data_IF_370914754799
#
_entry.id   IF_370914754799
#
_cell.length_a   1.000
_cell.length_b   1.000
_cell.length_c   1.000
_cell.angle_alpha   90.00
_cell.angle_beta   90.00
_cell.angle_gamma   90.00
#
_symmetry.space_group_name_H-M   'P 1'
#
loop_
_entity.id
_entity.type
_entity.pdbx_description
1 polymer ?
#
# COMPACT_ATOMS: atom_id res chain seq x y z
N UNK A 1 -10.95 -20.34 6.73
CA UNK A 1 -11.44 -18.70 6.81
C UNK A 1 -10.02 -17.75 6.45
N UNK A 2 -9.59 -17.73 5.41
CA UNK A 2 -8.77 -17.16 4.97
C UNK A 2 -8.19 -15.57 5.30
N UNK A 3 -7.31 -15.67 6.00
CA UNK A 3 -6.64 -14.74 7.16
C UNK A 3 -6.25 -13.56 6.13
N UNK A 4 -5.55 -12.65 6.60
CA UNK A 4 -4.45 -11.45 6.20
C UNK A 4 -3.12 -11.94 5.31
N UNK A 5 -2.77 -12.77 6.65
CA UNK A 5 -1.44 -13.64 6.55
C UNK A 5 -1.13 -14.14 4.87
N UNK A 6 -2.33 -15.01 5.53
CA UNK A 6 -2.89 -16.31 3.99
C UNK A 6 -2.33 -15.92 2.73
N UNK A 7 -3.19 -13.92 2.46
CA UNK A 7 -3.15 -13.43 1.49
C UNK A 7 -1.56 -13.26 1.15
N UNK A 8 -1.09 -12.46 2.26
CA UNK A 8 0.02 -11.15 1.67
C UNK A 8 1.38 -12.44 1.83
N UNK A 9 1.28 -13.79 2.10
CA UNK A 9 2.16 -14.95 1.97
C UNK A 9 2.26 -15.73 0.32
N UNK A 10 1.19 -15.04 -0.29
CA UNK A 10 0.74 -15.48 -1.68
C UNK A 10 2.22 -14.71 -2.62
N UNK A 11 2.44 -13.80 -2.65
CA UNK A 11 3.60 -12.81 -3.02
C UNK A 11 4.55 -12.74 -2.48
N UNK A 12 4.87 -13.47 -1.05
CA UNK A 12 6.23 -13.81 -0.48
C UNK A 12 7.85 -13.54 -1.74
N UNK A 13 7.22 -14.49 -2.98
CA UNK A 13 8.90 -15.04 -3.50
C UNK A 13 8.43 -14.02 -4.92
N UNK A 14 7.61 -12.96 -4.41
CA UNK A 14 7.72 -11.68 -5.62
C UNK A 14 7.90 -10.21 -5.10
N UNK A 15 8.27 -10.22 -4.06
CA UNK A 15 8.42 -9.05 -3.05
C UNK A 15 7.20 -8.54 -2.76
N UNK A 16 5.90 -9.17 -2.54
CA UNK A 16 4.83 -8.23 -1.79
C UNK A 16 4.15 -8.01 -3.27
N UNK A 17 4.42 -8.70 -4.28
CA UNK A 17 3.57 -7.62 -5.82
C UNK A 17 2.17 -8.39 -5.69
N UNK A 18 1.45 -7.18 -6.02
CA UNK A 18 -0.24 -7.28 -6.08
C UNK A 18 -0.52 -6.33 -6.87
N UNK A 19 -1.97 -6.61 -7.22
CA UNK A 19 -3.34 -5.69 -7.84
C UNK A 19 -3.66 -5.29 -7.08
N UNK A 20 -3.90 -3.83 -7.17
CA UNK A 20 -4.81 -2.82 -6.72
C UNK A 20 -5.52 -2.12 -7.76
N UNK A 21 -6.26 -2.02 -7.26
CA UNK A 21 -7.72 -1.91 -8.17
C UNK A 21 -8.69 -0.53 -7.21
N UNK A 22 -8.19 0.58 -7.81
CA UNK A 22 -9.23 2.16 -7.48
C UNK A 22 -10.56 2.04 -8.12
N UNK A 23 -11.60 2.97 -8.22
CA UNK A 23 -12.50 3.25 -8.66
C UNK A 23 -12.47 4.24 -9.07
N UNK A 24 -12.64 4.51 -10.59
CA UNK A 24 -12.77 6.12 -11.14
C UNK A 24 -13.57 6.89 -10.92
N UNK A 25 -13.96 7.90 -11.45
CA UNK A 25 -14.59 8.89 -11.05
C UNK A 25 -16.10 8.53 -12.05
N UNK A 26 -15.84 8.33 -13.24
CA UNK A 26 -17.11 7.47 -14.29
C UNK A 26 -17.31 5.93 -13.77
N UNK A 27 -17.00 5.92 -12.71
CA UNK A 27 -17.56 4.61 -11.88
C UNK A 27 -17.05 2.85 -12.49
N UNK A 28 -15.75 3.44 -13.16
CA UNK A 28 -15.10 1.82 -13.86
C UNK A 28 -14.04 1.90 -13.04
N UNK A 29 -13.34 1.17 -13.04
CA UNK A 29 -12.43 0.45 -12.00
C UNK A 29 -10.63 0.25 -12.83
N UNK A 30 -9.86 1.60 -12.31
CA UNK A 30 -8.62 1.09 -12.54
C UNK A 30 -7.91 0.45 -11.48
N UNK A 31 -7.02 -0.78 -12.26
CA UNK A 31 -6.07 -1.51 -12.05
C UNK A 31 -4.65 -1.30 -11.96
N UNK A 32 -4.03 -1.64 -11.14
CA UNK A 32 -2.19 -1.70 -11.53
C UNK A 32 -1.54 -2.63 -10.65
N UNK A 33 -0.55 -3.19 -10.87
CA UNK A 33 0.67 -3.59 -10.27
C UNK A 33 1.73 -2.58 -9.38
N UNK A 34 1.72 -3.35 -8.26
CA UNK A 34 2.22 -2.00 -7.42
C UNK A 34 2.98 -3.88 -6.01
N UNK A 35 4.08 -3.28 -5.85
CA UNK A 35 4.54 -3.65 -4.38
C UNK A 35 3.59 -3.59 -3.20
N UNK A 36 3.04 -4.43 -2.43
CA UNK A 36 2.24 -4.39 -0.77
C UNK A 36 2.72 -5.01 -0.14
N UNK A 37 2.80 -4.54 0.93
CA UNK A 37 3.34 -4.89 2.36
C UNK A 37 2.69 -4.71 3.28
N UNK A 38 2.84 -5.92 4.32
CA UNK A 38 1.86 -6.05 6.01
C UNK A 38 2.98 -5.49 6.78
N UNK A 39 2.37 -4.60 7.49
CA UNK A 39 2.97 -3.38 8.49
C UNK A 39 2.10 -3.01 9.77
N UNK A 40 2.33 -2.94 11.05
CA UNK A 40 1.69 -2.45 12.33
C UNK A 40 1.46 -0.83 11.56
N UNK A 41 0.04 -0.42 11.83
CA UNK A 41 -0.36 1.25 11.38
C UNK A 41 0.50 1.97 12.35
N UNK A 42 1.18 3.12 12.18
CA UNK A 42 1.74 3.47 13.04
C UNK A 42 1.48 4.91 14.61
N UNK A 43 -0.02 4.96 14.24
CA UNK A 43 -0.80 5.44 15.12
C UNK A 43 -1.44 4.41 15.62
N UNK A 44 -1.66 3.14 15.50
CA UNK A 44 -2.89 2.45 16.24
C UNK A 44 -1.98 0.82 16.73
N UNK A 45 -0.98 0.81 16.00
CA UNK A 45 -0.62 -1.03 16.21
C UNK A 45 -0.98 -1.40 15.30
N UNK A 46 -2.63 -1.32 14.52
CA UNK A 46 -3.05 -2.63 14.05
C UNK A 46 -2.52 -2.88 12.40
N UNK A 47 -2.63 -4.40 12.22
CA UNK A 47 -2.12 -5.05 11.38
C UNK A 47 -3.01 -4.31 9.83
N UNK A 48 -2.05 -3.57 8.91
CA UNK A 48 -2.53 -2.94 7.53
C UNK A 48 -1.80 -3.24 6.65
N UNK A 49 -2.02 -3.29 5.36
CA UNK A 49 -1.49 -3.50 4.22
C UNK A 49 -1.22 -1.41 4.08
N UNK A 50 0.20 -1.74 2.99
CA UNK A 50 0.90 -0.32 2.78
C UNK A 50 1.22 -0.55 1.79
N UNK A 51 1.40 0.51 0.42
CA UNK A 51 1.86 0.36 -0.25
C UNK A 51 2.83 1.96 -0.44
N UNK A 52 3.63 2.28 -1.82
CA UNK A 52 4.20 3.78 -1.64
C UNK A 52 3.63 4.00 -3.53
N UNK A 53 3.25 5.32 -3.60
CA UNK A 53 2.87 5.57 -4.89
C UNK A 53 2.81 7.26 -4.87
N UNK A 54 2.39 7.60 -6.53
CA UNK A 54 3.05 8.99 -6.52
C UNK A 54 2.07 9.20 -8.07
N UNK A 55 1.97 10.35 -8.63
CA UNK A 55 1.08 10.70 -9.38
C UNK A 55 -0.33 11.29 -9.28
N UNK A 56 -0.75 11.38 -10.35
CA UNK A 56 -2.27 11.85 -10.01
C UNK A 56 -3.78 10.99 -9.99
N UNK A 57 -3.30 10.58 -10.98
CA UNK A 57 -4.18 9.28 -11.27
C UNK A 57 -5.26 8.54 -9.95
N UNK A 58 -3.87 7.96 -9.75
CA UNK A 58 -4.44 6.76 -8.41
C UNK A 58 -5.17 7.16 -7.17
N UNK A 59 -3.78 8.34 -7.03
CA UNK A 59 -4.07 9.48 -5.72
C UNK A 59 -5.45 10.38 -5.75
N UNK A 60 -6.09 10.63 -6.71
CA UNK A 60 -7.04 11.52 -6.71
C UNK A 60 -8.46 10.60 -7.00
N UNK A 61 -8.07 9.11 -7.24
CA UNK A 61 -9.43 8.20 -7.06
C UNK A 61 -9.25 8.06 -5.57
N UNK A 62 -8.14 8.00 -5.00
CA UNK A 62 -7.92 7.37 -3.75
C UNK A 62 -8.62 8.48 -2.70
N UNK A 63 -8.13 9.27 -2.68
CA UNK A 63 -8.58 10.96 -1.94
C UNK A 63 -9.67 10.78 -2.27
N UNK A 64 -10.92 10.62 -3.23
CA UNK A 64 -12.55 11.12 -3.46
C UNK A 64 -12.64 9.65 -3.08
N UNK A 65 -12.31 8.50 -3.07
CA UNK A 65 -13.00 7.01 -3.43
C UNK A 65 -12.33 6.52 -2.50
N UNK A 66 -11.73 6.03 -1.30
CA UNK A 66 -10.88 5.15 -0.68
C UNK A 66 -11.15 4.05 -0.53
N UNK A 67 -11.88 3.56 -1.11
CA UNK A 67 -12.32 2.20 -1.37
C UNK A 67 -11.29 1.47 -2.42
N UNK A 68 -10.65 0.23 -2.51
CA UNK A 68 -9.78 -0.71 -2.81
C UNK A 68 -9.62 -2.21 -2.63
N UNK A 69 -8.88 -3.00 -3.32
CA UNK A 69 -9.15 -4.17 -3.43
C UNK A 69 -7.23 -4.37 -3.90
N UNK A 70 -6.57 -5.20 -2.58
CA UNK A 70 -5.83 -5.23 -2.77
C UNK A 70 -5.59 -7.21 -3.35
N UNK A 71 -5.12 -7.90 -4.90
CA UNK A 71 -5.03 -8.93 -4.40
C UNK A 71 -3.75 -9.40 -5.03
N UNK A 72 -3.28 -10.61 -4.30
CA UNK A 72 -1.82 -11.54 -3.73
C UNK A 72 -2.32 -12.64 -4.89
N UNK A 73 -1.44 -13.08 -5.50
CA UNK A 73 -1.09 -14.44 -6.58
C UNK A 73 -0.14 -15.11 -6.32
N UNK A 74 -0.18 -16.51 -6.21
CA UNK A 74 0.79 -17.71 -7.13
C UNK A 74 0.13 -18.64 -7.85
N UNK A 75 0.85 -18.42 -8.77
CA UNK A 75 0.02 -19.35 -9.88
C UNK A 75 -1.63 -19.17 -10.00
N UNK A 76 -2.30 -20.34 -10.01
CA UNK A 76 -3.64 -20.11 -10.11
C UNK A 76 -4.13 -19.96 -8.83
N UNK A 77 -3.28 -19.69 -7.57
CA UNK A 77 -4.39 -19.15 -5.86
C UNK A 77 -4.03 -17.56 -6.25
N UNK A 78 -4.87 -17.50 -5.35
CA UNK A 78 -5.34 -16.42 -5.40
C UNK A 78 -5.91 -15.54 -3.94
N UNK A 79 -5.83 -14.77 -3.67
CA UNK A 79 -6.59 -14.00 -2.04
C UNK A 79 -6.37 -12.36 -2.57
N UNK A 80 -8.17 -11.85 -2.17
CA UNK A 80 -8.50 -10.71 -1.98
C UNK A 80 -8.71 -9.91 -1.27
N UNK A 81 -7.73 -8.94 -0.13
CA UNK A 81 -8.13 -7.74 1.01
C UNK A 81 -8.91 -6.91 0.20
N UNK A 82 -10.10 -6.62 0.29
CA UNK A 82 -10.77 -5.56 0.46
C UNK A 82 -10.44 -4.69 1.69
N UNK A 83 -9.93 -3.62 0.93
CA UNK A 83 -9.73 -1.58 2.63
C UNK A 83 -10.44 -0.69 2.27
N UNK A 84 -9.96 0.55 2.97
CA UNK A 84 -9.70 1.53 2.82
C UNK A 84 -8.65 2.24 2.81
N UNK A 85 -8.46 2.79 1.36
CA UNK A 85 -7.20 3.75 2.21
C UNK A 85 -7.46 5.11 3.11
N UNK A 86 -5.91 5.02 3.77
CA UNK A 86 -5.41 6.25 4.60
C UNK A 86 -4.48 6.64 3.56
N UNK A 87 -4.31 7.75 2.96
CA UNK A 87 -3.30 8.03 2.69
C UNK A 87 -2.18 9.23 3.72
N UNK A 88 -0.96 9.10 3.55
CA UNK A 88 0.31 10.13 4.26
C UNK A 88 0.87 10.55 3.33
N UNK A 89 0.87 11.61 3.30
CA UNK A 89 2.33 12.26 1.93
C UNK A 89 2.50 13.79 2.12
N UNK A 90 3.37 14.36 1.36
CA UNK A 90 3.74 15.51 1.37
C UNK A 90 2.43 16.62 0.66
N UNK A 91 1.37 16.22 0.32
CA UNK A 91 -0.14 16.20 -0.39
C UNK A 91 -1.60 15.75 0.77
N UNK A 92 -1.13 14.80 1.41
CA UNK A 92 -1.96 14.21 2.16
C UNK A 92 -1.91 14.14 3.86
N UNK A 93 -1.66 15.57 4.13
CA UNK A 93 -1.33 15.02 5.86
C UNK A 93 -2.09 14.36 6.88
N UNK A 94 -1.60 13.69 7.76
CA UNK A 94 -2.50 12.87 8.65
C UNK A 94 -2.14 13.05 9.62
N UNK A 95 -3.55 13.12 10.46
CA UNK A 95 -3.23 13.84 12.01
C UNK A 95 -2.10 13.07 13.06
N UNK A 96 -1.63 11.86 12.64
CA UNK A 96 -0.38 11.63 13.44
C UNK A 96 0.84 11.52 12.63
N UNK A 97 1.03 11.85 12.00
CA UNK A 97 2.14 12.02 10.43
C UNK A 97 2.91 13.76 11.64
N UNK A 98 3.66 13.73 12.34
CA UNK A 98 4.08 14.80 12.95
C UNK A 98 4.87 15.93 12.10
N UNK A 99 5.83 15.12 11.03
CA UNK A 99 6.90 15.45 10.51
C UNK A 99 7.23 14.72 9.22
N UNK A 100 8.38 15.51 8.25
CA UNK A 100 9.09 14.93 7.19
C UNK A 100 9.71 13.91 7.47
N UNK A 101 10.32 13.55 8.90
CA UNK A 101 11.43 12.42 8.97
C UNK A 101 10.47 11.42 9.90
N UNK A 102 9.55 11.66 10.20
CA UNK A 102 8.39 10.39 10.22
C UNK A 102 7.72 9.46 8.85
N UNK A 103 7.70 10.91 7.80
CA UNK A 103 7.49 10.55 6.53
C UNK A 103 8.48 9.45 6.02
N UNK A 104 9.21 10.13 6.28
CA UNK A 104 10.81 9.62 5.24
C UNK A 104 10.79 8.12 5.68
N UNK A 105 11.02 8.11 7.43
CA UNK A 105 11.02 6.53 8.29
C UNK A 105 9.71 5.70 7.54
N UNK A 106 8.65 6.19 7.66
CA UNK A 106 7.01 5.32 6.63
C UNK A 106 7.82 4.91 5.39
N UNK A 107 8.26 5.75 4.81
CA UNK A 107 8.24 5.38 3.56
C UNK A 107 9.32 3.74 3.41
N UNK A 108 10.15 4.11 3.85
CA UNK A 108 11.26 3.30 4.44
C UNK A 108 10.67 1.71 4.88
N UNK A 109 10.01 1.84 5.78
CA UNK A 109 9.20 0.56 6.38
C UNK A 109 8.33 0.20 5.28
N UNK A 110 7.36 1.05 4.71
CA UNK A 110 6.65 0.05 3.75
C UNK A 110 7.37 -0.25 2.49
N UNK A 111 8.71 0.33 2.14
CA UNK A 111 8.90 -0.60 0.94
C UNK A 111 9.52 -1.97 1.31
N UNK A 112 10.08 -1.43 2.84
CA UNK A 112 10.86 -3.10 3.40
C UNK A 112 9.74 -4.02 3.89
N UNK A 113 8.65 -3.90 4.14
CA UNK A 113 7.38 -4.58 4.58
C UNK A 113 7.21 -4.89 2.89
N UNK A 114 7.19 -5.05 1.57
CA UNK A 114 6.84 -4.66 0.25
C UNK A 114 7.79 -5.56 0.01
N UNK A 115 8.82 -6.17 0.80
CA UNK A 115 10.19 -7.31 0.31
C UNK A 115 11.45 -5.93 -0.67
N UNK A 116 11.35 -4.73 -0.80
CA UNK A 116 12.25 -3.84 -0.96
C UNK A 116 13.51 -3.99 -0.11
N UNK A 117 14.78 -4.01 -0.93
CA UNK A 117 15.77 -3.96 -0.07
C UNK A 117 16.63 -2.64 -0.78
N UNK A 118 17.01 -2.15 -0.09
CA UNK A 118 18.30 -1.10 -1.14
C UNK A 118 19.14 -0.97 -0.17
N UNK A 119 20.34 -0.73 -1.10
CA UNK A 119 21.82 -0.06 -0.81
C UNK A 119 22.32 1.09 -0.31
N UNK A 120 21.56 1.83 -0.70
CA UNK A 120 21.70 3.74 -1.13
C UNK A 120 20.27 4.14 -0.28
N UNK A 121 20.15 4.08 1.05
CA UNK A 121 18.76 4.61 1.68
C UNK A 121 19.07 6.31 1.75
N UNK A 122 19.94 6.84 1.88
CA UNK A 122 20.09 8.00 1.26
C UNK A 122 19.66 8.77 -0.12
N UNK A 123 19.77 7.94 -1.05
CA UNK A 123 18.96 7.83 -2.40
C UNK A 123 17.65 8.11 -2.27
N UNK A 124 17.65 6.80 -1.58
CA UNK A 124 16.00 6.46 -1.87
C UNK A 124 15.19 7.50 -1.18
N UNK A 125 15.86 8.44 0.07
CA UNK A 125 15.12 9.06 0.53
C UNK A 125 15.11 10.38 -0.12
N UNK A 126 16.43 11.00 -0.81
CA UNK A 126 16.12 11.83 -1.68
C UNK A 126 15.10 11.93 -3.20
N UNK A 127 15.08 10.10 -3.65
CA UNK A 127 14.39 10.47 -4.65
C UNK A 127 12.24 10.18 -4.04
N UNK A 128 12.38 9.37 -2.98
CA UNK A 128 10.93 9.53 -2.22
C UNK A 128 10.39 11.22 -2.29
N UNK A 129 11.61 12.01 -1.57
CA UNK A 129 10.88 13.49 -1.21
C UNK A 129 10.43 13.93 -2.73
N UNK A 130 11.64 13.99 -3.53
CA UNK A 130 11.52 14.92 -4.94
C UNK A 130 10.64 14.51 -5.34
N UNK A 131 10.07 13.40 -5.38
CA UNK A 131 9.17 12.97 -6.11
C UNK A 131 7.47 12.72 -5.12
N UNK A 132 7.59 13.40 -4.46
CA UNK A 132 6.66 13.46 -3.38
C UNK A 132 5.95 12.70 -3.46
N UNK A 133 6.25 11.46 -2.67
CA UNK A 133 5.83 10.09 -2.64
C UNK A 133 4.76 9.88 -1.39
N UNK A 134 4.06 9.23 -1.64
CA UNK A 134 2.40 9.41 -1.05
C UNK A 134 2.47 7.53 -0.62
N UNK A 135 2.82 7.67 1.20
CA UNK A 135 2.45 5.77 1.67
C UNK A 135 0.48 5.75 1.42
N UNK A 136 0.08 4.57 1.15
CA UNK A 136 -1.39 4.40 1.26
C UNK A 136 -1.15 2.88 2.32
N UNK A 137 -1.48 3.68 3.05
CA UNK A 137 -2.09 2.46 4.07
C UNK A 137 -3.88 2.06 4.34
N UNK A 138 -3.88 0.69 4.29
CA UNK A 138 -4.76 -0.01 4.13
C UNK A 138 -5.50 -0.81 5.25
N UNK A 139 -6.67 -0.21 6.00
CA UNK A 139 -7.11 -0.90 6.72
C UNK A 139 -8.19 -2.24 5.83
N UNK A 140 -7.58 -3.46 6.45
CA UNK A 140 -8.78 -4.49 5.69
C UNK A 140 -9.82 -4.52 6.52
N UNK A 141 -10.55 -5.11 5.78
CA UNK A 141 -12.38 -4.76 6.31
C UNK A 141 -12.86 -6.28 5.43
N UNK A 142 -12.11 -6.89 4.83
CA UNK A 142 -12.72 -8.15 4.00
C UNK A 142 -11.76 -8.89 3.24
N UNK A 143 -11.27 -10.42 3.39
CA UNK A 143 -10.65 -11.27 2.43
C UNK A 143 -10.73 -12.30 2.47
N UNK A 144 -10.70 -13.01 1.18
CA UNK A 144 -11.62 -13.84 0.50
C UNK A 144 -10.15 -14.27 -0.40
N UNK A 145 -10.19 -15.83 -0.71
CA UNK A 145 -9.99 -16.54 -1.72
C UNK A 145 -10.44 -17.80 -2.91
N UNK A 146 -9.67 -18.26 -3.78
CA UNK A 146 -10.52 -19.52 -4.35
C UNK A 146 -10.48 -20.98 -3.46
N UNK A 147 -9.56 -20.96 -1.99
CA UNK A 147 -9.54 -21.96 -1.78
C UNK A 147 -9.90 -21.69 -0.35
#
# INVERSE_FOLDING_TARGET
MTTLDDAVALAADESGLAIVSTLRADSTIQASLVNVGKLPHPATGEEVLGFVTYGKVKLANLRARPQLTVTYRKGWMWATVEGRAELAGPDDPAPWLADAEQLRLLLREVFTAAGGTHDDWDEYDRVMADQRRTVVLIAPTRVYSNG
#
